data_IF_193885557171
#
_entry.id   IF_193885557171
#
_cell.length_a   1.000
_cell.length_b   1.000
_cell.length_c   1.000
_cell.angle_alpha   90.00
_cell.angle_beta   90.00
_cell.angle_gamma   90.00
#
_symmetry.space_group_name_H-M   'P 1'
#
loop_
_entity.id
_entity.type
_entity.pdbx_description
1 polymer ?
#
# COMPACT_ATOMS: atom_id res chain seq x y z
N UNK A 1 -34.75 -40.15 -34.90
CA UNK A 1 -34.62 -41.14 -32.91
C UNK A 1 -33.37 -40.99 -32.89
N UNK A 2 -32.66 -41.36 -31.62
CA UNK A 2 -31.28 -41.02 -30.76
C UNK A 2 -30.33 -41.84 -31.05
N UNK A 3 -29.52 -41.81 -31.24
CA UNK A 3 -28.19 -42.77 -31.11
C UNK A 3 -27.42 -42.07 -29.84
N UNK A 4 -27.46 -42.90 -28.64
CA UNK A 4 -27.26 -42.32 -27.34
C UNK A 4 -25.91 -43.16 -27.18
N UNK A 5 -24.69 -42.60 -27.33
CA UNK A 5 -23.63 -43.28 -26.59
C UNK A 5 -22.97 -42.19 -25.88
N UNK A 6 -22.85 -42.18 -24.55
CA UNK A 6 -21.28 -41.33 -23.42
C UNK A 6 -22.09 -41.96 -22.51
N UNK A 7 -21.15 -42.60 -21.68
CA UNK A 7 -20.13 -43.39 -21.28
C UNK A 7 -19.71 -42.85 -19.95
N UNK A 8 -20.08 -43.83 -18.98
CA UNK A 8 -19.71 -43.85 -17.30
C UNK A 8 -18.48 -43.83 -17.77
N UNK A 9 -17.65 -42.60 -16.75
CA UNK A 9 -16.56 -42.24 -16.21
C UNK A 9 -16.58 -41.11 -15.19
N UNK A 10 -16.31 -41.94 -13.62
CA UNK A 10 -15.66 -40.59 -12.66
C UNK A 10 -16.59 -39.87 -12.27
N UNK A 11 -17.45 -40.33 -11.35
CA UNK A 11 -18.07 -39.77 -10.57
C UNK A 11 -17.05 -39.23 -9.40
N UNK A 12 -15.95 -38.01 -9.33
CA UNK A 12 -15.47 -37.88 -8.21
C UNK A 12 -15.87 -37.21 -7.30
N UNK A 13 -16.51 -37.70 -5.42
CA UNK A 13 -17.43 -37.53 -4.76
C UNK A 13 -16.64 -36.03 -4.14
N UNK A 14 -17.05 -34.95 -4.75
CA UNK A 14 -16.59 -33.78 -4.02
C UNK A 14 -17.36 -34.07 -2.48
N UNK A 15 -16.28 -34.24 -1.51
CA UNK A 15 -16.72 -33.88 -0.24
C UNK A 15 -17.71 -32.84 0.24
N UNK A 16 -18.90 -32.86 0.48
CA UNK A 16 -20.01 -31.79 0.58
C UNK A 16 -18.97 -30.87 1.70
N UNK A 17 -18.17 -29.98 1.40
CA UNK A 17 -18.06 -29.34 2.22
C UNK A 17 -19.21 -27.83 2.03
N UNK A 18 -19.78 -27.14 3.37
CA UNK A 18 -20.44 -26.24 3.30
C UNK A 18 -20.38 -25.25 2.56
N UNK A 19 -21.87 -24.91 1.31
CA UNK A 19 -21.30 -24.20 0.33
C UNK A 19 -19.93 -23.24 0.42
N UNK A 20 -19.33 -23.54 -0.76
CA UNK A 20 -18.25 -22.69 -0.49
C UNK A 20 -18.36 -21.12 -0.67
N UNK A 21 -18.56 -20.25 0.28
CA UNK A 21 -18.71 -19.16 0.67
C UNK A 21 -17.94 -18.74 -0.41
N UNK A 22 -18.85 -17.83 -1.10
CA UNK A 22 -18.28 -17.15 -2.77
C UNK A 22 -19.16 -16.12 -2.24
N UNK A 23 -17.87 -14.70 -1.74
CA UNK A 23 -18.22 -13.52 -1.32
C UNK A 23 -18.46 -12.95 -2.83
N UNK A 24 -19.76 -11.98 -2.67
CA UNK A 24 -20.03 -10.98 -3.82
C UNK A 24 -19.16 -10.69 -4.73
N UNK A 25 -19.55 -10.54 -6.10
CA UNK A 25 -18.30 -10.27 -6.78
C UNK A 25 -17.71 -9.01 -6.48
N UNK A 26 -18.29 -7.89 -6.13
CA UNK A 26 -17.50 -6.54 -5.25
C UNK A 26 -17.42 -6.32 -4.43
N UNK A 27 -17.18 -7.26 -3.23
CA UNK A 27 -15.89 -7.96 -1.95
C UNK A 27 -14.94 -8.55 -2.63
N UNK A 28 -15.14 -9.73 -3.75
CA UNK A 28 -13.88 -10.35 -4.05
C UNK A 28 -13.48 -9.36 -4.91
N UNK A 29 -13.65 -7.93 -5.72
CA UNK A 29 -12.77 -7.26 -6.32
C UNK A 29 -12.17 -5.94 -5.75
N UNK A 30 -13.02 -5.80 -4.29
CA UNK A 30 -12.08 -5.15 -2.71
C UNK A 30 -10.97 -5.73 -2.75
N UNK A 31 -11.34 -6.91 -2.21
CA UNK A 31 -10.18 -7.77 -2.12
C UNK A 31 -8.62 -7.93 -2.99
N UNK A 32 -9.18 -7.88 -4.35
CA UNK A 32 -7.84 -7.86 -5.11
C UNK A 32 -7.08 -6.49 -5.17
N UNK A 33 -7.95 -5.57 -5.05
CA UNK A 33 -7.42 -4.35 -5.00
C UNK A 33 -6.73 -4.16 -3.93
N UNK A 34 -7.10 -4.24 -2.76
CA UNK A 34 -5.89 -4.34 -1.54
C UNK A 34 -5.15 -5.36 -1.33
N UNK A 35 -5.07 -6.14 -1.84
CA UNK A 35 -3.85 -7.30 -2.36
C UNK A 35 -2.67 -6.83 -3.45
N UNK A 36 -3.35 -5.89 -4.23
CA UNK A 36 -2.67 -5.13 -5.15
C UNK A 36 -1.96 -3.84 -4.56
N UNK A 37 -2.45 -3.09 -3.99
CA UNK A 37 -1.94 -2.27 -3.12
C UNK A 37 -0.72 -2.47 -2.27
N UNK A 38 -1.09 -3.62 -1.53
CA UNK A 38 0.23 -4.25 -0.73
C UNK A 38 1.09 -5.06 -1.00
N UNK A 39 1.15 -5.47 -2.20
CA UNK A 39 2.18 -6.03 -3.02
C UNK A 39 3.13 -4.47 -3.57
N UNK A 40 2.53 -3.37 -3.96
CA UNK A 40 2.95 -2.09 -4.18
C UNK A 40 3.85 -1.45 -3.31
N UNK A 41 3.65 -1.78 -2.18
CA UNK A 41 4.03 -1.24 -0.69
C UNK A 41 5.41 -2.09 -0.26
N UNK A 42 4.99 -3.56 -0.99
CA UNK A 42 6.02 -4.10 -0.79
C UNK A 42 7.27 -3.83 -1.62
N UNK A 43 7.31 -3.75 -3.02
CA UNK A 43 7.73 -3.65 -4.10
C UNK A 43 9.02 -1.91 -3.27
N UNK A 44 7.69 -1.10 -2.75
CA UNK A 44 8.49 0.11 -2.50
C UNK A 44 9.24 0.19 -1.29
N UNK A 45 8.67 -0.98 -0.77
CA UNK A 45 9.98 -0.69 0.57
C UNK A 45 11.34 -1.50 0.11
N UNK A 46 11.35 -2.32 -0.50
CA UNK A 46 12.18 -2.85 -1.28
C UNK A 46 13.23 -1.94 -2.31
N UNK A 47 12.97 -1.31 -2.36
CA UNK A 47 13.55 0.18 -3.22
C UNK A 47 14.21 0.85 -2.27
N UNK A 48 13.50 1.31 -0.96
CA UNK A 48 14.17 1.84 -0.39
C UNK A 48 15.46 1.74 0.79
N UNK A 49 15.32 0.10 0.93
CA UNK A 49 16.73 -0.65 0.61
C UNK A 49 17.75 -0.64 0.12
N UNK A 50 17.23 -0.70 -1.27
CA UNK A 50 18.24 -0.03 -2.55
C UNK A 50 18.60 1.24 -2.49
N UNK A 51 17.68 2.12 -1.77
CA UNK A 51 18.39 3.88 -1.73
C UNK A 51 19.44 3.64 -0.97
N UNK A 52 19.06 3.19 0.69
CA UNK A 52 20.10 2.81 1.77
C UNK A 52 20.90 2.21 1.62
N UNK A 53 21.00 1.08 0.69
CA UNK A 53 21.96 -0.06 0.42
C UNK A 53 23.33 1.48 -0.58
N UNK A 54 22.90 2.14 -1.81
CA UNK A 54 23.93 2.84 -2.40
C UNK A 54 24.10 3.67 -1.54
N UNK A 55 23.65 4.46 -0.59
CA UNK A 55 24.10 5.27 0.27
C UNK A 55 25.16 5.05 1.18
N UNK A 56 25.09 3.87 1.53
CA UNK A 56 25.93 3.22 2.28
C UNK A 56 27.47 2.87 1.88
N UNK A 57 27.22 2.06 0.34
CA UNK A 57 27.93 2.01 -0.44
C UNK A 57 28.43 3.36 -1.07
N UNK A 58 27.94 4.10 -1.42
CA UNK A 58 28.45 5.60 -1.77
C UNK A 58 29.86 6.58 -0.22
N UNK A 59 29.75 5.84 1.22
CA UNK A 59 29.80 6.01 2.41
C UNK A 59 29.17 7.23 2.59
N UNK A 60 27.41 7.36 2.49
CA UNK A 60 27.22 8.62 2.84
C UNK A 60 25.94 8.10 3.91
N UNK A 61 26.11 8.52 5.01
CA UNK A 61 25.62 8.14 6.21
C UNK A 61 23.86 9.08 6.60
N UNK A 62 23.57 9.17 5.56
CA UNK A 62 22.00 10.27 6.27
C UNK A 62 21.58 9.16 6.81
N UNK A 63 20.90 7.78 7.24
CA UNK A 63 20.31 6.97 7.31
C UNK A 63 20.69 7.75 9.32
N UNK A 64 21.68 8.18 9.33
CA UNK A 64 22.11 8.19 10.60
C UNK A 64 21.54 9.66 11.46
N UNK A 65 21.24 10.75 10.36
CA UNK A 65 21.11 11.97 10.50
C UNK A 65 19.68 12.08 10.05
N UNK A 66 18.74 11.51 9.53
CA UNK A 66 17.26 11.39 9.52
C UNK A 66 16.92 10.48 9.84
N UNK A 67 15.59 10.60 10.43
CA UNK A 67 14.51 10.10 10.94
C UNK A 67 13.89 9.17 9.82
N UNK A 68 13.52 9.50 9.39
CA UNK A 68 12.86 8.92 7.56
C UNK A 68 14.03 9.25 6.48
N UNK A 69 14.87 8.44 5.77
CA UNK A 69 15.37 8.44 4.68
C UNK A 69 14.13 8.62 3.28
N UNK A 70 13.06 8.20 3.46
CA UNK A 70 11.92 8.37 2.48
C UNK A 70 11.22 9.71 2.27
N UNK A 71 11.43 10.26 3.78
CA UNK A 71 10.75 11.70 4.35
C UNK A 71 11.45 13.08 3.41
N UNK A 72 10.86 14.38 4.01
CA UNK A 72 10.80 15.44 2.27
C UNK A 72 12.19 15.75 2.58
N UNK A 73 12.57 15.38 3.68
CA UNK A 73 14.28 16.09 3.66
C UNK A 73 15.52 14.82 2.83
N UNK A 74 14.76 13.59 3.27
CA UNK A 74 15.74 12.53 2.85
C UNK A 74 15.74 12.50 1.44
N UNK A 75 14.70 12.79 1.02
CA UNK A 75 14.51 12.61 -0.60
C UNK A 75 14.69 13.66 -1.22
N UNK A 76 14.74 14.55 -1.15
CA UNK A 76 15.51 16.07 -0.99
C UNK A 76 16.60 15.95 -1.25
N UNK A 77 17.07 15.21 -0.13
CA UNK A 77 18.36 14.96 -0.71
C UNK A 77 19.43 13.95 -1.37
N UNK A 78 18.64 13.40 -1.16
CA UNK A 78 18.67 12.07 -2.61
C UNK A 78 18.46 12.66 -3.90
N UNK A 79 17.90 13.07 -3.92
CA UNK A 79 17.06 13.59 -5.71
C UNK A 79 18.39 14.82 -6.19
N UNK A 80 19.01 15.60 -5.16
CA UNK A 80 20.32 16.70 -5.53
C UNK A 80 20.80 15.84 -5.97
N UNK A 81 21.53 14.77 -4.89
CA UNK A 81 22.89 14.14 -5.19
C UNK A 81 22.93 13.45 -6.84
N UNK A 82 21.32 13.01 -6.61
CA UNK A 82 21.27 12.56 -8.23
C UNK A 82 21.16 13.74 -9.47
N UNK A 83 20.58 14.77 -8.91
CA UNK A 83 20.82 15.43 -9.96
C UNK A 83 22.20 16.36 -10.28
N UNK A 84 23.56 15.62 -9.54
CA UNK A 84 24.73 16.04 -9.52
C UNK A 84 24.75 16.60 -8.61
N UNK A 85 24.53 17.50 -7.12
CA UNK A 85 24.75 17.80 -6.57
C UNK A 85 25.69 17.02 -5.54
N UNK A 86 27.08 17.52 -5.34
CA UNK A 86 28.50 16.80 -4.76
C UNK A 86 28.18 17.48 -3.29
N UNK A 87 28.41 19.04 -3.42
CA UNK A 87 28.70 19.94 -2.33
C UNK A 87 27.86 19.31 -0.70
N UNK A 88 28.89 19.13 0.07
CA UNK A 88 27.95 18.66 1.67
C UNK A 88 27.51 20.15 1.91
N UNK A 89 27.88 21.06 1.81
CA UNK A 89 27.12 22.53 2.32
C UNK A 89 26.29 22.69 2.08
N UNK A 90 25.84 22.42 0.43
CA UNK A 90 24.67 22.85 -0.19
C UNK A 90 23.79 21.42 -0.03
N UNK A 91 23.82 20.43 0.31
CA UNK A 91 22.79 19.34 0.32
C UNK A 91 22.47 19.55 1.90
N UNK A 92 23.14 20.05 3.14
CA UNK A 92 22.79 20.23 4.62
C UNK A 92 22.03 21.23 4.22
N UNK A 93 21.77 22.57 3.00
CA UNK A 93 21.24 23.01 3.31
C UNK A 93 19.38 22.49 3.30
N UNK A 94 19.33 22.02 1.89
CA UNK A 94 18.16 21.38 1.88
C UNK A 94 17.50 20.52 3.66
N UNK A 95 17.86 20.68 4.95
CA UNK A 95 17.69 20.28 6.16
C UNK A 95 15.96 21.28 6.31
N UNK A 96 15.52 20.35 6.45
CA UNK A 96 13.90 21.09 7.21
C UNK A 96 14.40 21.70 8.63
N UNK A 97 13.86 22.68 9.23
CA UNK A 97 13.70 23.18 10.51
C UNK A 97 13.05 22.14 11.58
N UNK A 98 12.72 20.96 11.35
CA UNK A 98 11.97 20.36 12.50
C UNK A 98 12.93 19.09 12.66
N UNK A 99 14.28 18.88 11.58
CA UNK A 99 15.52 18.25 12.01
C UNK A 99 16.17 18.36 13.00
N UNK A 100 16.31 17.54 14.07
CA UNK A 100 17.03 17.75 15.34
C UNK A 100 18.52 17.85 15.26
N UNK A 101 19.22 17.33 14.21
CA UNK A 101 20.59 17.59 14.03
C UNK A 101 20.98 18.73 13.30
N UNK A 102 22.33 19.34 13.46
CA UNK A 102 22.29 20.29 13.13
C UNK A 102 23.61 20.58 12.00
N UNK A 103 23.15 21.67 11.23
CA UNK A 103 23.62 21.60 9.60
C UNK A 103 25.15 20.79 9.72
N UNK A 104 26.22 20.98 10.82
CA UNK A 104 27.49 20.43 10.46
C UNK A 104 27.46 19.07 11.15
N UNK A 105 26.87 18.50 11.51
CA UNK A 105 26.43 16.90 11.81
C UNK A 105 25.78 16.39 10.62
N UNK A 106 24.83 16.98 9.97
CA UNK A 106 24.24 16.58 8.48
C UNK A 106 25.48 16.53 7.64
N UNK A 107 26.10 18.03 7.55
CA UNK A 107 27.56 17.62 6.30
C UNK A 107 28.29 16.95 6.65
N UNK A 108 28.80 17.13 7.38
CA UNK A 108 29.45 15.51 8.09
C UNK A 108 28.91 14.00 7.54
N UNK A 109 27.84 13.59 7.71
CA UNK A 109 27.65 12.26 6.99
C UNK A 109 27.42 12.33 5.65
N UNK A 110 27.18 13.62 4.87
CA UNK A 110 27.33 13.21 3.79
C UNK A 110 28.60 14.12 2.69
N UNK A 111 29.68 13.09 3.39
CA UNK A 111 30.99 13.24 3.31
C UNK A 111 31.05 12.03 2.56
N UNK A 112 31.22 11.52 1.06
CA UNK A 112 31.34 9.96 0.79
C UNK A 112 32.23 10.20 -0.85
N UNK A 113 32.17 9.03 -1.35
CA UNK A 113 32.16 8.57 -2.68
C UNK A 113 31.68 8.91 -3.62
N UNK A 114 31.04 9.54 -4.86
CA UNK A 114 30.38 9.44 -6.06
C UNK A 114 31.22 8.57 -7.24
N UNK A 115 30.96 7.19 -7.09
CA UNK A 115 31.26 6.13 -7.82
C UNK A 115 30.27 6.07 -8.95
N UNK A 116 30.44 6.36 -9.92
CA UNK A 116 29.54 6.33 -11.69
C UNK A 116 28.55 5.33 -11.31
N UNK A 117 29.06 4.14 -11.31
CA UNK A 117 28.10 2.81 -10.69
C UNK A 117 27.31 2.89 -9.83
N UNK A 118 27.94 3.67 -8.41
CA UNK A 118 26.74 3.71 -7.10
C UNK A 118 25.79 4.61 -7.39
N UNK A 119 26.41 5.82 -8.22
CA UNK A 119 25.16 7.04 -8.44
C UNK A 119 24.03 6.72 -9.71
N UNK A 120 24.50 5.64 -10.54
CA UNK A 120 23.43 4.94 -11.37
C UNK A 120 22.76 3.95 -11.01
N UNK A 121 23.03 3.45 -9.49
CA UNK A 121 21.99 2.38 -8.87
C UNK A 121 21.21 3.39 -7.88
N UNK A 122 21.37 4.20 -7.75
CA UNK A 122 20.63 5.59 -6.75
C UNK A 122 19.54 6.54 -7.52
N UNK A 123 19.88 6.16 -8.43
CA UNK A 123 19.31 7.04 -9.57
C UNK A 123 17.53 5.99 -10.04
N UNK A 124 18.05 4.78 -10.06
CA UNK A 124 17.19 3.91 -10.83
C UNK A 124 15.95 3.68 -9.16
N UNK A 125 16.37 3.65 -8.16
CA UNK A 125 15.75 3.14 -6.90
C UNK A 125 14.70 4.15 -6.68
N UNK A 126 14.85 6.15 -6.34
CA UNK A 126 13.62 6.55 -6.77
C UNK A 126 12.88 7.09 -7.11
N UNK A 127 13.15 6.59 -8.44
CA UNK A 127 12.58 6.82 -9.84
C UNK A 127 11.42 5.31 -9.80
N UNK A 128 11.70 4.56 -9.58
CA UNK A 128 10.75 3.32 -9.25
C UNK A 128 9.67 3.38 -7.59
N UNK A 129 10.92 4.03 -7.12
CA UNK A 129 9.58 4.24 -5.65
C UNK A 129 8.87 5.25 -5.89
N UNK A 130 9.20 6.42 -6.57
CA UNK A 130 8.09 7.66 -7.61
C UNK A 130 6.85 6.75 -8.10
N UNK A 131 7.19 5.71 -8.70
CA UNK A 131 6.31 4.90 -9.51
C UNK A 131 5.33 4.54 -9.08
N UNK A 132 5.72 3.63 -7.50
CA UNK A 132 5.32 2.88 -6.77
C UNK A 132 3.84 3.43 -6.32
N UNK A 133 4.64 4.70 -5.39
CA UNK A 133 3.61 5.72 -4.72
C UNK A 133 2.93 6.39 -5.15
N UNK A 134 2.78 6.38 -7.04
CA UNK A 134 1.68 6.81 -7.73
C UNK A 134 0.68 5.92 -7.88
N UNK A 135 1.49 4.57 -8.18
CA UNK A 135 0.37 3.02 -8.20
C UNK A 135 -0.27 2.84 -7.13
N UNK A 136 0.00 2.95 -6.03
CA UNK A 136 -0.88 3.10 -4.60
C UNK A 136 -1.85 3.76 -4.62
N UNK A 137 -1.24 5.22 -4.84
CA UNK A 137 -2.54 6.42 -5.09
C UNK A 137 -3.49 5.67 -6.38
N UNK A 138 -3.34 5.09 -7.62
CA UNK A 138 -4.82 4.64 -8.18
C UNK A 138 -5.38 3.81 -7.86
N UNK A 139 -4.53 2.89 -7.18
CA UNK A 139 -5.42 1.79 -6.49
C UNK A 139 -5.94 2.29 -5.04
N UNK A 140 -5.76 3.04 -4.29
CA UNK A 140 -6.72 4.11 -3.53
C UNK A 140 -7.64 4.98 -4.13
N UNK A 141 -7.68 5.48 -5.28
CA UNK A 141 -8.91 6.25 -6.63
C UNK A 141 -9.75 4.93 -6.61
N UNK A 142 -9.20 3.54 -6.76
CA UNK A 142 -10.36 2.50 -7.06
C UNK A 142 -11.19 1.72 -5.89
N UNK A 143 -10.26 1.83 -4.65
CA UNK A 143 -10.86 1.42 -3.09
C UNK A 143 -11.69 2.17 -2.92
N UNK A 144 -11.81 3.53 -3.14
CA UNK A 144 -12.35 4.50 -2.64
C UNK A 144 -14.24 4.56 -3.23
N UNK A 145 -13.65 4.63 -4.84
CA UNK A 145 -14.77 4.69 -5.92
C UNK A 145 -15.54 3.03 -5.10
N UNK A 146 -15.03 2.19 -5.33
CA UNK A 146 -15.78 0.91 -5.12
C UNK A 146 -16.66 0.90 -3.68
N UNK A 147 -16.00 1.23 -2.60
CA UNK A 147 -16.57 1.35 -1.11
C UNK A 147 -17.62 2.40 -1.18
N UNK A 148 -17.82 3.69 -1.92
CA UNK A 148 -18.39 4.52 -1.87
C UNK A 148 -20.24 4.18 -2.89
N UNK A 149 -19.29 3.08 -3.95
CA UNK A 149 -20.23 2.44 -4.41
C UNK A 149 -21.29 1.55 -3.85
N UNK A 150 -20.61 1.03 -2.95
CA UNK A 150 -21.02 -0.13 -2.16
C UNK A 150 -22.03 0.03 -1.05
N UNK A 151 -21.65 1.33 -0.50
CA UNK A 151 -21.99 2.57 0.71
C UNK A 151 -23.56 2.67 0.13
N UNK A 152 -23.76 3.62 -1.35
CA UNK A 152 -24.92 3.91 -2.09
C UNK A 152 -25.96 2.86 -1.94
N UNK A 153 -25.57 1.57 -2.42
CA UNK A 153 -26.36 0.33 -2.80
C UNK A 153 -27.00 0.00 -1.56
N UNK A 154 -26.87 0.44 -0.35
CA UNK A 154 -28.02 0.37 0.66
C UNK A 154 -27.09 -0.35 2.30
N UNK A 155 -25.44 -0.16 2.13
CA UNK A 155 -25.05 -0.25 3.41
C UNK A 155 -24.69 0.27 4.33
N UNK A 156 -26.05 0.26 5.27
CA UNK A 156 -26.04 0.99 6.50
C UNK A 156 -25.25 0.64 7.33
N UNK A 157 -24.61 1.26 7.90
CA UNK A 157 -23.35 1.40 9.17
C UNK A 157 -24.32 1.02 10.45
N UNK A 158 -22.95 0.06 10.67
CA UNK A 158 -23.69 -1.03 12.42
C UNK A 158 -23.18 0.15 13.44
N UNK A 159 -23.99 1.30 13.85
CA UNK A 159 -23.72 1.63 14.79
C UNK A 159 -22.57 2.81 14.83
N UNK A 160 -22.20 3.50 15.80
CA UNK A 160 -20.94 4.23 15.96
C UNK A 160 -19.61 3.98 15.89
N UNK A 161 -18.74 4.65 15.09
CA UNK A 161 -17.37 4.32 14.96
C UNK A 161 -16.60 4.55 16.74
N UNK A 162 -16.09 3.65 16.71
CA UNK A 162 -15.31 3.38 17.78
C UNK A 162 -13.88 4.82 18.17
N UNK A 163 -13.17 5.37 18.34
CA UNK A 163 -12.09 5.93 18.44
C UNK A 163 -11.13 5.02 18.14
N UNK A 164 -10.32 5.86 16.80
CA UNK A 164 -9.04 4.97 16.61
C UNK A 164 -8.48 4.92 17.40
N UNK A 165 -7.64 3.28 18.05
CA UNK A 165 -6.79 2.93 18.54
C UNK A 165 -5.05 3.58 18.56
N UNK A 166 -4.91 3.73 17.45
CA UNK A 166 -3.50 4.35 16.47
C UNK A 166 -3.76 5.25 17.00
N UNK A 167 -3.01 6.78 17.07
CA UNK A 167 -3.56 8.35 16.85
C UNK A 167 -1.76 8.83 15.70
N UNK A 168 -0.95 7.87 16.04
CA UNK A 168 -0.39 8.12 14.39
C UNK A 168 -0.25 7.96 12.80
N UNK A 169 -0.11 8.25 12.42
CA UNK A 169 -0.65 8.42 10.73
C UNK A 169 0.86 7.73 10.50
N UNK A 170 0.81 6.22 10.19
CA UNK A 170 1.30 5.49 9.83
C UNK A 170 2.08 5.54 8.11
N UNK A 171 3.69 5.19 8.14
CA UNK A 171 4.18 5.82 7.02
C UNK A 171 3.20 4.57 5.52
N UNK A 172 3.20 4.84 4.07
CA UNK A 172 2.15 4.13 3.54
C UNK A 172 0.83 3.68 3.88
N UNK A 173 0.08 5.16 4.86
CA UNK A 173 -1.20 4.52 5.34
C UNK A 173 -2.04 5.49 3.80
N UNK A 174 -3.34 4.20 3.60
CA UNK A 174 -3.94 5.05 2.31
C UNK A 174 -4.78 6.15 2.47
N UNK A 175 -4.62 6.90 0.87
CA UNK A 175 -4.90 8.03 0.83
C UNK A 175 -6.48 8.66 1.77
N UNK A 176 -7.32 7.95 1.63
CA UNK A 176 -8.57 7.98 1.80
C UNK A 176 -9.14 7.74 3.22
N UNK A 177 -10.01 7.83 3.48
CA UNK A 177 -10.25 7.48 5.22
C UNK A 177 -11.17 5.68 4.96
N UNK A 178 -10.18 4.99 4.95
CA UNK A 178 -10.21 3.23 4.94
C UNK A 178 -11.59 3.07 6.22
N UNK A 179 -11.06 3.48 7.18
CA UNK A 179 -12.12 3.12 8.72
C UNK A 179 -13.43 3.46 8.32
N UNK A 180 -13.68 4.73 7.69
CA UNK A 180 -15.16 5.06 7.96
C UNK A 180 -15.68 4.73 6.91
N UNK A 181 -14.77 4.54 6.06
CA UNK A 181 -15.21 3.60 4.21
C UNK A 181 -15.76 2.04 4.63
N UNK A 182 -14.76 1.23 5.18
CA UNK A 182 -14.79 0.09 5.60
C UNK A 182 -16.29 -0.11 6.51
N UNK A 183 -16.24 0.41 7.43
CA UNK A 183 -17.59 0.46 8.47
C UNK A 183 -18.81 0.53 7.71
N UNK A 184 -19.01 1.13 6.28
CA UNK A 184 -20.30 1.42 5.72
C UNK A 184 -20.03 0.07 5.32
N UNK A 185 -19.50 -1.13 4.39
CA UNK A 185 -19.90 -1.65 3.98
C UNK A 185 -19.63 -3.18 4.53
N UNK A 186 -18.71 -3.01 5.70
CA UNK A 186 -19.65 -4.23 7.38
C UNK A 186 -20.73 -4.17 7.63
N UNK A 187 -21.33 -3.40 7.49
CA UNK A 187 -22.95 -2.72 7.41
C UNK A 187 -23.51 -3.16 6.80
N UNK A 188 -23.43 -3.16 5.55
CA UNK A 188 -23.99 -4.60 4.29
C UNK A 188 -23.81 -5.74 4.68
N UNK A 189 -23.02 -6.41 5.11
CA UNK A 189 -22.50 -7.82 5.46
C UNK A 189 -23.19 -8.33 6.26
N UNK A 190 -23.62 -7.53 7.14
CA UNK A 190 -24.90 -7.87 7.73
C UNK A 190 -25.90 -7.82 8.12
N UNK A 191 -26.40 -6.92 7.43
CA UNK A 191 -27.81 -7.01 6.93
C UNK A 191 -28.41 -8.10 5.86
N UNK A 192 -27.12 -8.43 4.86
CA UNK A 192 -27.62 -9.15 3.79
C UNK A 192 -27.54 -10.90 4.54
N UNK A 193 -27.14 -10.97 5.92
CA UNK A 193 -27.83 -12.14 6.85
C UNK A 193 -29.02 -12.40 6.88
N UNK A 194 -30.25 -11.31 6.78
CA UNK A 194 -30.92 -10.90 7.45
C UNK A 194 -32.70 -11.40 6.40
N UNK A 195 -31.87 -11.21 5.06
CA UNK A 195 -32.89 -11.12 3.71
C UNK A 195 -33.03 -12.62 3.01
N UNK A 196 -32.07 -13.73 3.79
CA UNK A 196 -32.24 -14.79 2.75
C UNK A 196 -33.22 -15.36 4.02
N UNK A 197 -34.58 -15.11 3.93
CA UNK A 197 -35.40 -15.71 4.87
C UNK A 197 -35.73 -16.85 4.40
N UNK A 198 -35.72 -18.21 5.43
CA UNK A 198 -36.89 -19.14 5.72
C UNK A 198 -38.05 -18.98 5.17
N UNK A 199 -39.01 -19.69 3.93
CA UNK A 199 -40.18 -19.52 3.54
C UNK A 199 -40.98 -20.42 3.90
N UNK A 200 -41.49 -20.03 5.19
CA UNK A 200 -42.44 -21.31 5.78
C UNK A 200 -43.75 -21.81 4.83
N UNK A 201 -43.59 -22.60 4.20
CA UNK A 201 -44.64 -22.93 3.05
C UNK A 201 -45.70 -23.64 4.12
N UNK A 202 -46.71 -23.14 4.13
CA UNK A 202 -47.85 -24.04 5.06
C UNK A 202 -48.41 -25.24 4.60
N UNK A 203 -48.46 -26.25 5.16
CA UNK A 203 -49.07 -27.75 5.45
C UNK A 203 -50.72 -27.50 5.09
#
# INVERSE_FOLDING_TARGET
MSVTSLGCASFIPVVLLRGSFRPDADIATLRAYLRQRERLVEYAAAHIQHMQKALMEMNLQLHHVVSDTTGATGMRIIRAIVAGERNADVLATYRDVRCQYTIETIRAALVGNDRDELVFALTQSPELYDTYQAKMLDCDRKLESLITALTDKGAKPIGELSRPRVKTKQVNTPSFDVRTALYGVLGWMAGCHSDHGYRDEPA
#
